data_IF_054390425840
#
_entry.id   IF_054390425840
#
_cell.length_a   1.000
_cell.length_b   1.000
_cell.length_c   1.000
_cell.angle_alpha   90.00
_cell.angle_beta   90.00
_cell.angle_gamma   90.00
#
_symmetry.space_group_name_H-M   'P 1'
#
loop_
_entity.id
_entity.type
_entity.pdbx_description
1 polymer ?
#
# COMPACT_ATOMS: atom_id res chain seq x y z
N UNK A 1 3.96 3.22 -5.27
CA UNK A 1 3.15 3.03 -4.62
C UNK A 1 3.92 2.97 -2.62
N UNK A 2 3.73 3.63 -2.11
CA UNK A 2 4.21 4.40 -0.53
C UNK A 2 3.37 3.83 0.41
N UNK A 3 3.66 2.13 1.23
CA UNK A 3 3.04 2.79 2.92
C UNK A 3 4.03 3.29 2.89
N UNK A 4 3.60 4.74 3.24
CA UNK A 4 3.99 6.28 4.75
C UNK A 4 4.15 5.47 6.12
N UNK A 5 4.37 4.89 6.55
CA UNK A 5 4.67 4.33 7.94
C UNK A 5 5.32 5.09 8.72
N UNK A 6 5.46 6.23 9.04
CA UNK A 6 6.43 7.09 10.55
C UNK A 6 5.27 7.05 11.25
N UNK A 7 6.04 5.76 11.95
CA UNK A 7 5.30 5.74 13.38
C UNK A 7 5.71 6.70 14.67
N UNK A 8 4.97 7.63 15.10
CA UNK A 8 5.28 8.65 16.12
C UNK A 8 4.26 9.01 16.98
N UNK A 9 4.06 8.22 17.77
CA UNK A 9 3.11 7.97 19.24
C UNK A 9 3.19 9.04 20.12
N UNK A 10 4.48 9.83 20.58
CA UNK A 10 4.90 10.09 21.86
C UNK A 10 5.43 11.60 21.09
N UNK A 11 5.33 12.22 21.91
CA UNK A 11 6.04 13.20 21.57
C UNK A 11 7.77 13.31 22.69
N UNK A 12 7.70 12.47 23.33
CA UNK A 12 8.86 11.75 23.82
C UNK A 12 9.90 11.36 23.20
N UNK A 13 11.41 11.98 23.13
CA UNK A 13 12.19 11.99 22.45
C UNK A 13 13.25 10.86 21.87
N UNK A 14 12.20 9.50 22.05
CA UNK A 14 12.72 8.34 21.67
C UNK A 14 13.15 8.22 20.05
N UNK A 15 14.93 8.35 19.88
CA UNK A 15 15.29 8.14 19.05
C UNK A 15 15.01 7.68 17.97
N UNK A 16 14.83 6.55 18.35
CA UNK A 16 14.51 5.46 17.12
C UNK A 16 12.98 5.60 16.38
N UNK A 17 12.26 6.31 16.99
CA UNK A 17 10.81 6.70 15.84
C UNK A 17 11.18 7.62 15.50
N UNK A 18 11.77 9.21 15.84
CA UNK A 18 12.31 9.89 14.94
C UNK A 18 12.95 9.80 13.75
N UNK A 19 13.38 8.72 13.72
CA UNK A 19 14.48 7.97 13.01
C UNK A 19 13.48 7.75 11.54
N UNK A 20 12.09 6.93 11.54
CA UNK A 20 11.53 6.58 10.90
C UNK A 20 11.00 7.94 9.43
N UNK A 21 10.28 9.39 10.76
CA UNK A 21 10.27 10.24 9.82
C UNK A 21 10.87 10.77 9.06
N UNK A 22 12.54 10.83 9.87
CA UNK A 22 13.47 11.74 9.05
C UNK A 22 13.94 10.78 7.72
N UNK A 23 14.09 9.31 8.07
CA UNK A 23 14.08 8.53 6.83
C UNK A 23 13.11 8.82 5.33
N UNK A 24 12.11 8.79 6.08
CA UNK A 24 11.08 9.57 4.84
C UNK A 24 11.00 10.62 3.89
N UNK A 25 11.13 11.30 5.31
CA UNK A 25 10.86 13.14 4.88
C UNK A 25 12.20 13.18 4.51
N UNK A 26 13.47 12.91 4.63
CA UNK A 26 14.47 13.65 3.65
C UNK A 26 15.32 12.97 2.96
N UNK A 27 15.21 11.39 3.26
CA UNK A 27 16.12 10.61 2.42
C UNK A 27 15.04 9.61 1.60
N UNK A 28 13.87 9.08 1.63
CA UNK A 28 13.03 8.44 0.47
C UNK A 28 12.58 9.73 -0.21
N UNK A 29 12.29 10.97 0.25
CA UNK A 29 11.53 11.69 -0.88
C UNK A 29 12.66 12.32 -1.17
N UNK A 30 14.20 12.69 -1.18
CA UNK A 30 15.33 13.15 -2.05
C UNK A 30 15.71 12.39 -3.40
N UNK A 31 15.41 11.16 -3.06
CA UNK A 31 15.68 9.79 -3.90
C UNK A 31 14.52 10.00 -4.89
N UNK A 32 13.13 9.76 -4.42
CA UNK A 32 11.86 9.87 -5.50
C UNK A 32 12.47 11.49 -6.25
N UNK A 33 12.65 12.18 -5.60
CA UNK A 33 12.48 13.54 -5.97
C UNK A 33 13.67 13.33 -7.44
N UNK A 34 15.11 12.69 -6.97
CA UNK A 34 15.81 12.54 -7.96
C UNK A 34 15.62 11.40 -8.77
N UNK A 35 15.20 10.20 -8.94
CA UNK A 35 14.38 9.85 -10.07
C UNK A 35 13.42 10.09 -10.69
N UNK A 36 12.57 10.80 -9.82
CA UNK A 36 11.80 11.99 -11.05
C UNK A 36 12.66 12.68 -11.95
N UNK A 37 13.51 13.20 -11.16
CA UNK A 37 14.49 14.58 -12.31
C UNK A 37 15.10 13.78 -13.53
N UNK A 38 15.25 12.04 -13.19
CA UNK A 38 15.84 11.74 -14.23
C UNK A 38 15.09 10.65 -15.33
N UNK A 39 13.76 11.38 -15.42
CA UNK A 39 13.28 10.30 -16.40
C UNK A 39 13.09 12.04 -17.39
N UNK A 40 12.47 11.59 -18.50
CA UNK A 40 12.45 12.32 -19.94
C UNK A 40 11.83 13.29 -19.39
N UNK A 41 12.36 14.99 -19.92
CA UNK A 41 11.19 16.51 -19.60
C UNK A 41 9.92 15.54 -20.25
N UNK A 42 8.98 16.25 -19.56
CA UNK A 42 7.15 16.13 -19.95
C UNK A 42 6.65 14.72 -19.44
N UNK A 43 7.18 13.96 -18.94
CA UNK A 43 6.60 12.46 -18.45
C UNK A 43 5.99 12.85 -16.96
N UNK A 44 4.79 12.02 -17.56
CA UNK A 44 3.55 12.42 -16.41
C UNK A 44 4.12 11.39 -15.89
N UNK A 45 4.13 11.74 -14.04
CA UNK A 45 4.64 11.44 -12.94
C UNK A 45 3.46 11.79 -12.00
N UNK A 46 2.70 10.83 -11.55
CA UNK A 46 2.48 10.83 -10.21
C UNK A 46 2.35 9.78 -9.01
N UNK A 47 1.87 9.90 -7.59
CA UNK A 47 2.21 9.26 -6.59
C UNK A 47 0.93 8.46 -6.05
N UNK A 48 1.01 7.27 -5.54
CA UNK A 48 0.05 6.40 -4.75
C UNK A 48 0.67 6.19 -3.55
N UNK A 49 -0.18 6.25 -2.17
CA UNK A 49 0.59 6.10 -1.54
C UNK A 49 -1.05 4.83 -0.72
N UNK A 50 -0.29 3.74 0.04
CA UNK A 50 -1.45 2.48 0.36
C UNK A 50 -1.63 3.16 1.92
N UNK A 51 -1.55 3.94 2.46
CA UNK A 51 -1.89 3.90 3.28
C UNK A 51 -0.77 4.37 4.55
N UNK A 52 -1.54 4.38 5.77
CA UNK A 52 -0.48 4.73 6.91
C UNK A 52 0.39 5.55 7.23
N UNK A 53 -0.59 7.01 6.48
CA UNK A 53 0.87 8.35 5.92
C UNK A 53 1.24 8.71 7.39
N UNK A 54 -0.02 8.36 8.90
CA UNK A 54 0.69 8.94 9.59
C UNK A 54 0.27 8.43 10.93
N UNK A 55 0.46 8.78 12.12
CA UNK A 55 0.38 7.33 13.52
C UNK A 55 -0.76 8.60 14.26
N UNK A 56 -2.15 7.60 13.90
CA UNK A 56 -3.02 8.96 14.96
C UNK A 56 -3.74 7.74 16.39
N UNK A 57 -2.39 6.13 16.25
CA UNK A 57 -3.07 5.65 17.65
C UNK A 57 -2.15 6.27 18.31
N UNK A 58 -3.09 6.18 20.00
CA UNK A 58 -2.72 7.48 20.90
C UNK A 58 -2.91 9.14 21.08
N UNK A 59 -3.51 10.04 20.02
CA UNK A 59 -4.14 10.55 19.63
C UNK A 59 -3.51 11.25 18.52
N UNK A 60 -4.41 12.44 18.22
CA UNK A 60 -4.30 13.32 16.92
C UNK A 60 -2.73 14.24 17.04
N UNK A 61 -2.25 13.37 16.05
CA UNK A 61 -0.55 14.45 15.53
C UNK A 61 -0.65 15.34 15.10
N UNK A 62 -1.15 16.38 15.00
CA UNK A 62 -0.76 17.88 13.46
C UNK A 62 0.09 17.99 13.62
N UNK A 63 1.31 17.85 14.32
CA UNK A 63 3.13 18.06 14.14
C UNK A 63 3.47 17.08 13.01
N UNK A 64 3.19 15.93 13.05
CA UNK A 64 3.62 14.60 12.52
C UNK A 64 2.81 14.83 11.02
N UNK A 65 1.21 15.45 11.11
CA UNK A 65 0.93 15.28 9.91
C UNK A 65 0.98 16.21 8.77
N UNK A 66 1.91 17.61 9.14
CA UNK A 66 2.02 18.32 8.65
C UNK A 66 3.51 18.17 7.96
N UNK A 67 4.79 17.30 9.03
CA UNK A 67 5.79 17.04 8.35
C UNK A 67 5.75 16.42 6.97
N UNK A 68 4.71 15.27 7.03
CA UNK A 68 4.30 14.23 6.23
C UNK A 68 4.16 15.11 5.07
N UNK A 69 3.01 15.96 5.56
CA UNK A 69 1.95 16.51 4.29
C UNK A 69 3.23 17.72 3.67
N UNK A 70 4.26 18.08 3.82
CA UNK A 70 5.51 18.81 3.50
C UNK A 70 6.25 18.46 3.18
N UNK A 71 6.97 17.20 3.34
CA UNK A 71 7.15 16.11 2.68
C UNK A 71 6.98 16.00 1.24
N UNK A 72 5.39 15.27 1.38
CA UNK A 72 4.59 14.24 0.16
C UNK A 72 4.83 15.68 -0.92
N UNK A 73 4.12 16.74 -0.75
CA UNK A 73 4.36 18.55 -1.49
C UNK A 73 5.47 18.85 -1.75
N UNK A 74 6.75 18.85 -1.48
CA UNK A 74 8.07 18.75 -1.99
C UNK A 74 8.47 18.17 -3.12
N UNK A 75 8.09 17.48 -3.61
CA UNK A 75 8.27 16.28 -4.82
C UNK A 75 7.46 17.09 -6.07
N UNK A 76 6.59 17.92 -5.92
CA UNK A 76 6.07 18.80 -7.22
C UNK A 76 4.67 17.39 -7.68
N UNK A 77 5.02 16.51 -7.16
CA UNK A 77 4.13 15.27 -8.00
C UNK A 77 3.11 15.56 -7.18
N UNK A 78 1.85 14.85 -8.21
CA UNK A 78 0.33 14.57 -7.50
C UNK A 78 0.64 13.28 -6.61
N UNK A 79 -0.15 13.65 -5.61
CA UNK A 79 -0.31 12.24 -4.62
C UNK A 79 -1.55 11.80 -4.64
N UNK A 80 -1.73 10.73 -4.17
CA UNK A 80 -3.24 10.02 -3.94
C UNK A 80 -2.94 9.45 -2.96
N UNK A 81 -3.85 9.72 -1.80
CA UNK A 81 -3.82 8.63 -0.69
C UNK A 81 -4.48 7.44 -0.26
N UNK A 82 -4.33 6.14 0.05
CA UNK A 82 -5.62 5.54 0.33
C UNK A 82 -5.37 5.77 1.97
N UNK A 83 -6.40 5.63 3.07
CA UNK A 83 -6.18 5.87 4.57
C UNK A 83 -6.28 4.14 4.69
N UNK A 84 -4.86 4.41 5.65
CA UNK A 84 -5.31 3.19 6.53
C UNK A 84 -5.30 3.19 7.83
N UNK A 85 -5.26 1.85 8.82
CA UNK A 85 -5.75 1.74 9.95
C UNK A 85 -5.22 2.72 10.83
N UNK A 86 -3.68 3.34 10.98
CA UNK A 86 -3.25 4.22 11.48
C UNK A 86 -3.55 5.41 11.75
N UNK A 87 -4.30 5.75 10.36
CA UNK A 87 -4.70 7.10 9.85
C UNK A 87 -5.93 7.29 10.59
N UNK A 88 -6.83 6.82 10.92
CA UNK A 88 -8.29 6.87 11.73
C UNK A 88 -8.05 6.26 13.04
N UNK A 89 -7.48 4.96 13.44
CA UNK A 89 -7.51 4.71 14.68
C UNK A 89 -9.12 4.18 15.06
N UNK A 90 -10.22 3.91 14.25
CA UNK A 90 -11.60 3.51 14.95
C UNK A 90 -12.12 5.08 14.95
N UNK A 91 -11.22 5.72 15.03
CA UNK A 91 -12.14 7.55 15.38
C UNK A 91 -12.31 8.14 14.37
N UNK A 92 -13.93 8.27 14.41
CA UNK A 92 -14.32 9.45 13.41
C UNK A 92 -13.59 10.57 13.39
N UNK A 93 -13.73 11.43 14.26
CA UNK A 93 -12.80 12.77 14.21
C UNK A 93 -11.28 12.83 13.76
N UNK A 94 -10.64 11.54 13.92
CA UNK A 94 -9.18 11.18 13.06
C UNK A 94 -9.29 11.21 11.62
N UNK A 95 -10.51 10.13 11.20
CA UNK A 95 -11.14 9.85 9.46
C UNK A 95 -11.10 11.27 9.27
N UNK A 96 -11.83 12.55 9.72
CA UNK A 96 -12.07 13.67 9.19
C UNK A 96 -11.13 14.17 9.15
N UNK A 97 -10.25 14.33 9.91
CA UNK A 97 -8.73 15.36 10.06
C UNK A 97 -8.19 14.40 8.68
N UNK A 98 -7.58 13.73 8.79
CA UNK A 98 -7.06 13.17 7.52
C UNK A 98 -7.76 13.17 6.21
N UNK A 99 -9.21 13.19 6.43
CA UNK A 99 -10.34 13.71 4.95
C UNK A 99 -10.00 15.30 4.70
N UNK A 100 -9.51 15.67 5.41
CA UNK A 100 -9.08 17.42 5.27
C UNK A 100 -7.88 17.56 5.03
N UNK A 101 -6.99 16.46 4.98
CA UNK A 101 -5.52 17.19 4.54
C UNK A 101 -5.08 16.05 3.75
N UNK A 102 -5.62 15.23 3.09
CA UNK A 102 -5.22 14.45 2.41
C UNK A 102 -6.47 13.97 1.21
N UNK A 103 -7.65 14.11 1.60
CA UNK A 103 -8.90 13.80 0.49
C UNK A 103 -9.69 13.00 0.77
N UNK A 104 -10.51 12.40 0.30
CA UNK A 104 -11.83 11.52 0.59
C UNK A 104 -11.16 10.05 0.71
N UNK A 105 -11.69 9.47 1.61
CA UNK A 105 -11.65 7.91 1.80
C UNK A 105 -11.72 7.16 0.93
N UNK A 106 -12.64 7.08 0.04
CA UNK A 106 -13.03 6.80 -1.16
C UNK A 106 -13.09 7.73 -2.28
N UNK A 107 -12.47 6.98 -3.45
CA UNK A 107 -12.46 7.94 -4.65
C UNK A 107 -11.80 7.10 -5.88
N UNK A 108 -12.31 8.10 -7.16
CA UNK A 108 -11.60 7.18 -8.38
C UNK A 108 -10.89 8.50 -9.11
N UNK A 109 -10.43 8.05 -9.97
CA UNK A 109 -9.90 8.59 -11.01
C UNK A 109 -8.77 8.05 -12.02
N UNK A 110 -8.65 9.17 -13.53
CA UNK A 110 -7.94 8.22 -14.51
C UNK A 110 -7.07 9.01 -14.45
N UNK A 111 -5.71 8.08 -15.29
CA UNK A 111 -4.58 8.31 -15.82
C UNK A 111 -4.30 7.63 -17.20
N UNK A 112 -3.85 8.43 -18.21
CA UNK A 112 -3.96 8.21 -19.33
C UNK A 112 -5.24 6.92 -19.52
N UNK A 113 -4.95 5.92 -19.68
CA UNK A 113 -5.66 4.48 -19.85
C UNK A 113 -6.26 3.58 -18.63
N UNK A 114 -5.79 4.01 -17.14
CA UNK A 114 -5.69 3.74 -16.19
C UNK A 114 -6.93 4.12 -15.59
N UNK A 115 -8.04 3.57 -15.08
CA UNK A 115 -8.58 3.90 -13.82
C UNK A 115 -8.26 3.14 -12.59
N UNK A 116 -8.16 4.02 -11.73
CA UNK A 116 -7.58 4.34 -10.46
C UNK A 116 -8.40 4.51 -9.41
N UNK A 117 -9.16 3.26 -8.02
CA UNK A 117 -10.03 3.01 -7.21
C UNK A 117 -9.44 2.93 -5.93
N UNK A 118 -9.31 4.24 -5.08
CA UNK A 118 -9.13 4.07 -4.23
C UNK A 118 -10.09 4.09 -3.01
N UNK A 119 -10.01 2.90 -2.30
CA UNK A 119 -11.43 2.30 -0.83
C UNK A 119 -10.64 2.29 0.23
N UNK A 120 -11.06 2.83 1.03
CA UNK A 120 -11.46 2.71 2.71
C UNK A 120 -11.44 1.29 2.99
N UNK A 121 -10.34 -0.16 3.27
CA UNK A 121 -11.09 -1.38 3.82
C UNK A 121 -11.25 -1.24 4.99
N UNK A 122 -10.05 -0.75 5.78
CA UNK A 122 -10.20 -0.84 7.44
C UNK A 122 -11.52 -0.86 7.66
N UNK A 123 -11.54 -1.72 7.99
CA UNK A 123 -13.19 -1.69 8.86
C UNK A 123 -13.33 -1.49 10.25
N UNK A 124 -13.79 -0.75 11.32
CA UNK A 124 -13.35 -0.58 12.45
C UNK A 124 -14.66 -0.88 13.32
N UNK A 125 -15.20 -1.75 13.82
CA UNK A 125 -16.27 -2.28 14.53
C UNK A 125 -16.29 -1.42 15.49
N UNK A 126 -17.63 -0.64 15.55
CA UNK A 126 -18.11 0.37 16.41
C UNK A 126 -17.90 0.25 17.81
N UNK A 127 -16.88 0.98 18.77
CA UNK A 127 -16.64 1.34 20.21
C UNK A 127 -15.25 0.35 20.25
N UNK A 128 -14.93 -0.33 19.32
CA UNK A 128 -13.90 -0.91 19.59
C UNK A 128 -12.21 -0.47 18.43
N UNK A 129 -11.24 -0.80 19.15
CA UNK A 129 -10.06 -0.86 18.82
C UNK A 129 -9.13 -1.34 17.22
N UNK A 130 -10.44 -2.68 17.49
CA UNK A 130 -9.85 -4.17 16.17
C UNK A 130 -10.49 -3.45 15.39
N UNK A 131 -9.97 -3.92 13.87
CA UNK A 131 -10.69 -3.79 12.62
C UNK A 131 -11.04 -5.19 12.36
N UNK A 132 -11.83 -5.49 11.12
CA UNK A 132 -11.79 -6.55 10.43
C UNK A 132 -10.90 -6.20 9.12
N UNK A 133 -10.53 -6.83 8.72
CA UNK A 133 -9.19 -6.61 7.39
C UNK A 133 -10.29 -7.25 5.87
N UNK A 134 -10.50 -6.54 5.19
CA UNK A 134 -10.74 -6.23 3.58
C UNK A 134 -12.23 -6.34 3.92
N UNK A 135 -12.89 -5.63 5.00
CA UNK A 135 -14.28 -5.06 4.62
C UNK A 135 -14.53 -4.21 4.42
N UNK A 136 -15.54 -4.11 3.25
CA UNK A 136 -16.55 -2.91 2.73
C UNK A 136 -18.03 -2.26 3.38
N UNK A 137 -18.07 -1.13 3.58
CA UNK A 137 -19.77 -1.22 4.06
C UNK A 137 -20.47 -1.02 2.52
N UNK A 138 -21.72 -1.53 2.74
CA UNK A 138 -22.41 -1.61 1.84
C UNK A 138 -22.54 -0.08 0.89
N UNK A 139 -22.45 1.28 1.51
CA UNK A 139 -22.07 2.32 0.72
C UNK A 139 -20.76 2.23 -0.07
N UNK A 140 -19.98 1.62 -0.06
CA UNK A 140 -19.19 1.50 -0.80
C UNK A 140 -19.03 0.67 -1.86
N UNK A 141 -19.63 -0.44 -1.70
CA UNK A 141 -20.24 -1.35 -2.93
C UNK A 141 -21.06 -0.75 -3.72
N UNK A 142 -21.82 -0.15 -3.35
CA UNK A 142 -22.95 0.85 -4.49
C UNK A 142 -22.21 1.86 -5.08
N UNK A 143 -21.57 2.71 -4.37
CA UNK A 143 -20.74 3.34 -5.11
C UNK A 143 -19.32 2.77 -6.13
N UNK A 144 -19.13 1.59 -5.57
CA UNK A 144 -17.69 1.10 -6.76
C UNK A 144 -18.60 0.61 -7.93
N UNK A 145 -19.54 -0.01 -7.27
CA UNK A 145 -20.53 -0.47 -8.67
C UNK A 145 -21.13 0.54 -9.66
N UNK A 146 -21.76 1.64 -9.53
CA UNK A 146 -21.84 3.18 -9.91
C UNK A 146 -20.48 3.61 -10.78
N UNK A 147 -19.21 4.01 -10.05
CA UNK A 147 -17.99 4.23 -10.84
C UNK A 147 -17.43 3.23 -11.66
N UNK A 148 -17.67 2.08 -11.63
CA UNK A 148 -16.97 1.20 -12.62
C UNK A 148 -18.24 0.70 -13.43
N UNK A 149 -19.24 1.30 -13.68
CA UNK A 149 -20.49 1.25 -14.42
C UNK A 149 -20.20 2.34 -15.75
N UNK A 150 -19.85 3.34 -15.13
CA UNK A 150 -19.90 4.83 -16.00
C UNK A 150 -17.71 4.15 -16.31
N UNK A 151 -16.99 3.53 -15.70
CA UNK A 151 -15.99 3.57 -16.26
C UNK A 151 -15.83 2.83 -17.85
N UNK A 152 -14.91 3.25 -19.32
CA UNK A 152 -15.33 2.25 -20.11
C UNK A 152 -14.49 0.99 -19.92
N UNK A 153 -15.07 -0.14 -20.43
CA UNK A 153 -14.14 -1.54 -20.58
C UNK A 153 -13.09 -1.77 -20.94
N UNK A 154 -12.66 -1.10 -21.68
CA UNK A 154 -11.41 -1.32 -22.41
C UNK A 154 -9.87 -0.37 -21.56
N UNK A 155 -10.30 0.31 -20.63
CA UNK A 155 -9.31 0.49 -19.42
C UNK A 155 -8.73 -0.75 -18.77
N UNK A 156 -7.72 -0.55 -18.04
CA UNK A 156 -7.40 -1.08 -17.13
C UNK A 156 -7.43 -0.46 -15.48
N UNK A 157 -8.20 -1.13 -14.77
CA UNK A 157 -8.54 -0.93 -13.36
C UNK A 157 -7.11 -1.32 -12.33
N UNK A 158 -6.85 -0.17 -11.47
CA UNK A 158 -6.03 -0.74 -10.56
C UNK A 158 -6.88 0.11 -8.78
N UNK A 159 -6.94 -1.07 -8.00
CA UNK A 159 -7.89 -1.42 -6.71
C UNK A 159 -6.88 -1.22 -6.30
N UNK A 160 -6.92 0.25 -5.30
CA UNK A 160 -5.91 0.78 -5.02
C UNK A 160 -6.70 0.35 -2.74
N UNK A 161 -5.68 -0.09 -1.91
CA UNK A 161 -6.61 -0.24 -0.60
C UNK A 161 -5.12 -0.33 0.58
N UNK A 162 -5.25 -0.27 1.53
CA UNK A 162 -4.97 -0.37 2.64
C UNK A 162 -4.49 -2.13 2.89
N UNK A 163 -5.59 -2.89 3.11
CA UNK A 163 -5.33 -3.90 4.16
C UNK A 163 -5.22 -5.16 3.19
N UNK A 164 -4.16 -5.87 2.86
CA UNK A 164 -4.40 -7.00 1.82
C UNK A 164 -5.83 -8.53 1.76
N UNK A 165 -6.00 -8.26 0.77
CA UNK A 165 -7.21 -9.55 0.78
C UNK A 165 -6.26 -10.86 1.36
N UNK A 166 -5.41 -11.00 1.07
CA UNK A 166 -4.32 -11.86 1.47
C UNK A 166 -3.64 -11.70 3.01
N UNK A 167 -4.51 -10.90 3.64
CA UNK A 167 -3.57 -10.80 4.98
C UNK A 167 -4.00 -12.32 6.04
N UNK A 168 -2.39 -12.32 6.40
CA UNK A 168 -2.51 -13.65 7.06
C UNK A 168 -1.96 -14.84 6.04
N UNK A 169 -2.02 -14.59 4.61
CA UNK A 169 -1.07 -15.36 4.56
C UNK A 169 0.82 -15.23 4.25
N UNK A 170 1.02 -16.13 4.91
CA UNK A 170 2.50 -16.05 4.80
C UNK A 170 3.24 -15.02 3.27
N UNK A 171 4.53 -14.77 3.01
CA UNK A 171 4.34 -13.60 2.65
C UNK A 171 4.93 -14.19 1.20
N UNK A 172 5.74 -15.38 1.09
CA UNK A 172 5.28 -16.45 -0.50
C UNK A 172 4.87 -17.55 -0.68
N UNK A 173 3.00 -17.67 0.07
CA UNK A 173 2.88 -18.47 -0.21
C UNK A 173 1.60 -18.30 -1.26
N UNK A 174 1.38 -19.44 -1.81
CA UNK A 174 0.14 -19.20 -3.19
C UNK A 174 -1.15 -18.79 -2.47
N UNK A 175 -1.75 -18.06 -2.70
CA UNK A 175 -3.22 -17.95 -2.08
C UNK A 175 -3.92 -18.82 -2.33
N UNK A 176 -4.70 -19.06 -1.53
CA UNK A 176 -5.60 -20.74 -1.42
C UNK A 176 -6.69 -20.34 -2.67
N UNK A 177 -7.36 -21.14 -3.82
CA UNK A 177 -8.22 -20.46 -4.71
C UNK A 177 -9.46 -20.06 -3.50
N UNK A 178 -10.31 -19.37 -4.25
CA UNK A 178 -11.49 -18.43 -3.31
C UNK A 178 -12.37 -19.41 -3.82
N UNK A 179 -12.66 -20.79 -3.41
CA UNK A 179 -13.61 -22.10 -3.46
C UNK A 179 -14.76 -21.89 -2.72
N UNK A 180 -15.42 -21.34 -1.64
CA UNK A 180 -16.18 -20.71 -0.93
C UNK A 180 -16.17 -19.53 -0.12
N UNK A 181 -17.12 -18.56 -0.46
CA UNK A 181 -17.28 -17.53 0.76
C UNK A 181 -17.35 -18.08 2.05
N UNK A 182 -17.11 -19.17 2.89
CA UNK A 182 -17.37 -19.45 4.45
C UNK A 182 -15.88 -20.16 4.47
N UNK A 183 -15.05 -20.65 3.89
CA UNK A 183 -13.67 -20.93 4.82
C UNK A 183 -13.00 -20.15 5.54
N UNK A 184 -13.04 -20.22 6.44
CA UNK A 184 -12.01 -20.14 7.89
C UNK A 184 -11.13 -19.47 7.81
N UNK A 185 -11.09 -17.80 8.53
CA UNK A 185 -10.10 -16.87 8.70
C UNK A 185 -10.43 -15.37 8.31
N UNK A 186 -10.11 -15.10 8.91
CA UNK A 186 -10.23 -13.24 9.14
C UNK A 186 -10.61 -12.59 7.94
N UNK A 187 -10.95 -13.54 6.39
CA UNK A 187 -11.46 -12.05 5.16
C UNK A 187 -12.85 -12.31 5.27
N UNK A 188 -12.75 -11.25 4.68
CA UNK A 188 -14.39 -11.25 3.81
C UNK A 188 -14.34 -11.82 2.28
N UNK A 189 -13.81 -13.31 2.57
CA UNK A 189 -14.07 -13.70 0.88
C UNK A 189 -14.90 -12.77 -0.01
N UNK A 190 -16.06 -13.23 0.51
CA UNK A 190 -17.40 -12.60 -0.02
C UNK A 190 -17.12 -11.45 -0.50
N UNK A 191 -16.41 -10.47 0.69
CA UNK A 191 -15.99 -8.86 -0.54
C UNK A 191 -15.04 -9.32 -1.80
N UNK A 192 -14.16 -10.01 -1.38
CA UNK A 192 -13.19 -10.43 -2.50
C UNK A 192 -13.76 -10.42 -3.49
N UNK A 193 -14.41 -11.52 -3.70
CA UNK A 193 -15.13 -12.16 -4.47
C UNK A 193 -16.05 -11.32 -5.61
N UNK A 194 -16.83 -10.35 -4.63
CA UNK A 194 -17.59 -9.53 -5.45
C UNK A 194 -16.73 -8.41 -5.95
N UNK A 195 -15.46 -7.93 -5.51
CA UNK A 195 -14.69 -7.43 -6.05
C UNK A 195 -14.06 -7.67 -7.38
N UNK A 196 -13.61 -8.83 -7.32
CA UNK A 196 -13.39 -8.79 -8.78
C UNK A 196 -14.36 -9.88 -9.65
N UNK A 197 -15.25 -9.94 -9.19
CA UNK A 197 -16.48 -10.12 -10.03
C UNK A 197 -16.87 -9.17 -11.02
N UNK A 198 -17.01 -7.32 -10.34
CA UNK A 198 -16.81 -6.46 -10.95
C UNK A 198 -15.71 -5.77 -11.42
N UNK A 199 -14.49 -6.32 -11.45
CA UNK A 199 -13.45 -6.28 -12.32
C UNK A 199 -13.17 -7.05 -13.20
N UNK A 200 -13.74 -8.33 -13.77
CA UNK A 200 -13.03 -8.85 -14.73
C UNK A 200 -13.63 -8.76 -15.91
N UNK A 201 -14.81 -7.89 -16.07
CA UNK A 201 -15.76 -7.06 -16.66
C UNK A 201 -14.55 -6.20 -17.61
N UNK A 202 -13.09 -5.95 -17.21
CA UNK A 202 -12.58 -4.49 -17.52
C UNK A 202 -11.68 -5.07 -18.99
N UNK A 203 -11.45 -4.99 -19.96
CA UNK A 203 -10.66 -5.85 -21.05
C UNK A 203 -8.77 -5.50 -20.92
N UNK A 204 -8.96 -4.05 -20.63
CA UNK A 204 -7.64 -3.59 -20.20
C UNK A 204 -7.07 -4.37 -19.16
N UNK A 205 -7.66 -5.78 -18.23
CA UNK A 205 -6.62 -5.91 -17.24
C UNK A 205 -7.02 -5.09 -15.82
N UNK A 206 -6.74 -5.97 -15.30
CA UNK A 206 -7.40 -5.31 -13.69
C UNK A 206 -5.77 -5.93 -12.80
N UNK A 207 -5.41 -5.06 -11.49
CA UNK A 207 -4.40 -5.49 -10.45
C UNK A 207 -4.96 -4.88 -9.27
N UNK A 208 -4.66 -5.52 -7.92
CA UNK A 208 -4.69 -5.28 -6.85
C UNK A 208 -3.34 -4.72 -6.15
N UNK A 209 -3.39 -3.45 -5.40
CA UNK A 209 -2.53 -2.74 -4.98
C UNK A 209 -2.88 -2.57 -3.55
N UNK A 210 -1.71 -2.79 -2.52
CA UNK A 210 -1.89 -2.89 -1.02
C UNK A 210 -0.87 -2.48 -0.11
N UNK A 211 -0.92 -2.24 1.32
CA UNK A 211 0.45 -2.01 1.93
C UNK A 211 -0.05 -3.15 3.29
N UNK A 212 0.27 -2.21 4.41
CA UNK A 212 -0.31 -2.26 5.61
C UNK A 212 0.82 -3.76 6.30
N UNK A 213 1.63 -4.96 5.51
CA UNK A 213 2.22 -5.98 6.33
C UNK A 213 3.82 -5.47 6.30
N UNK A 214 3.94 -4.49 5.06
CA UNK A 214 5.37 -3.93 5.48
C UNK A 214 6.16 -5.41 4.81
N UNK A 215 5.66 -5.92 3.81
CA UNK A 215 6.66 -6.61 3.26
C UNK A 215 6.12 -6.35 1.83
N UNK A 216 7.44 -6.08 0.91
CA UNK A 216 7.34 -6.41 -0.59
C UNK A 216 7.32 -7.80 -1.18
N UNK A 217 5.76 -8.28 -1.59
CA UNK A 217 5.11 -9.81 -2.07
C UNK A 217 4.22 -9.71 -2.80
N UNK A 218 4.14 -10.25 -3.48
CA UNK A 218 3.10 -10.22 -4.38
C UNK A 218 1.83 -11.87 -3.91
N UNK A 219 0.97 -11.79 -3.98
CA UNK A 219 0.06 -12.52 -3.89
C UNK A 219 -0.66 -13.27 -5.06
N UNK A 220 -0.76 -14.20 -5.39
CA UNK A 220 -1.36 -14.91 -6.86
C UNK A 220 -3.05 -15.37 -5.91
N UNK A 221 -4.00 -14.86 -6.92
CA UNK A 221 -5.11 -15.19 -6.38
C UNK A 221 -5.64 -15.77 -7.39
N UNK A 222 -6.36 -16.92 -7.47
CA UNK A 222 -6.89 -17.79 -8.57
C UNK A 222 -8.38 -17.16 -7.97
N UNK A 223 -8.86 -16.80 -9.09
CA UNK A 223 -10.63 -16.46 -9.35
C UNK A 223 -11.15 -17.25 -10.29
N UNK A 224 -11.88 -18.47 -10.33
CA UNK A 224 -12.52 -18.54 -11.32
C UNK A 224 -11.93 -19.13 -12.66
N UNK A 225 -10.79 -19.63 -12.15
CA UNK A 225 -9.40 -19.95 -13.21
C UNK A 225 -8.95 -18.70 -13.49
N UNK A 226 -8.55 -17.68 -13.52
CA UNK A 226 -7.57 -16.44 -13.90
C UNK A 226 -6.72 -16.28 -12.77
N UNK A 227 -6.15 -16.17 -12.87
CA UNK A 227 -4.74 -15.88 -11.79
C UNK A 227 -5.02 -14.20 -12.08
N UNK A 228 -5.25 -13.79 -10.42
CA UNK A 228 -5.36 -12.09 -10.22
C UNK A 228 -3.68 -12.34 -9.48
N UNK A 229 -3.25 -10.46 -9.62
CA UNK A 229 -1.89 -10.40 -8.59
C UNK A 229 -2.84 -9.03 -7.79
N UNK A 230 -2.40 -9.45 -6.37
CA UNK A 230 -2.32 -8.83 -5.48
C UNK A 230 -1.02 -8.12 -5.21
N UNK A 231 -0.70 -6.98 -5.19
CA UNK A 231 0.68 -6.55 -5.12
C UNK A 231 0.58 -5.63 -3.40
N UNK A 232 1.54 -6.20 -2.73
CA UNK A 232 1.58 -6.15 -1.29
C UNK A 232 3.34 -5.34 -1.33
N UNK A 233 3.37 -3.62 -0.93
CA UNK A 233 4.07 -2.75 -0.87
C UNK A 233 4.53 -2.56 0.28
N UNK A 234 5.98 -3.08 0.42
CA UNK A 234 6.68 -2.86 1.58
C UNK A 234 6.74 -0.93 2.06
N UNK A 235 7.20 -0.64 3.40
CA UNK A 235 6.87 0.33 3.90
C UNK A 235 8.02 1.26 3.19
N UNK A 236 7.77 3.01 2.83
CA UNK A 236 8.85 3.50 2.59
C UNK A 236 9.90 3.95 3.64
N UNK A 237 9.45 3.96 4.62
CA UNK A 237 10.48 4.50 5.80
C UNK A 237 11.45 3.25 6.49
N UNK A 238 11.40 1.89 5.82
CA UNK A 238 11.66 1.03 6.30
C UNK A 238 10.76 -0.27 7.31
N UNK A 239 11.91 -1.08 8.42
CA UNK A 239 11.19 -1.64 9.61
C UNK A 239 10.64 -0.29 10.31
N UNK A 240 9.88 -0.32 10.86
CA UNK A 240 9.18 0.47 11.67
C UNK A 240 9.56 0.68 13.04
N UNK A 241 10.34 1.66 13.66
CA UNK A 241 11.49 1.84 14.94
C UNK A 241 12.23 0.89 15.21
N UNK A 242 13.09 -0.07 13.84
CA UNK A 242 14.07 -1.02 14.32
C UNK A 242 15.18 -0.63 13.20
N UNK A 243 15.00 -0.26 11.87
CA UNK A 243 15.78 -0.09 10.85
C UNK A 243 15.47 0.21 9.38
N UNK A 244 16.36 0.39 8.52
CA UNK A 244 16.17 1.20 6.80
C UNK A 244 15.78 -0.41 6.54
N UNK A 245 15.52 -1.16 6.98
CA UNK A 245 15.53 -2.76 6.38
C UNK A 245 14.13 -3.30 6.53
N UNK A 246 13.22 -3.33 5.97
CA UNK A 246 11.67 -3.95 6.36
C UNK A 246 12.11 -5.76 6.19
N UNK A 247 11.23 -6.10 7.59
CA UNK A 247 11.36 -7.37 7.49
C UNK A 247 11.88 -8.74 6.35
N UNK A 248 11.19 -8.29 5.38
CA UNK A 248 11.37 -9.27 4.19
C UNK A 248 12.74 -8.76 3.71
N UNK A 249 14.01 -8.35 4.55
CA UNK A 249 15.00 -7.98 3.32
C UNK A 249 14.96 -6.48 2.54
N UNK A 250 13.46 -6.17 2.50
CA UNK A 250 13.52 -4.98 1.28
C UNK A 250 14.15 -3.44 2.27
N UNK A 251 15.07 -2.64 1.43
CA UNK A 251 15.53 -1.52 2.38
C UNK A 251 14.53 -0.55 1.85
N UNK A 252 14.24 0.61 3.13
CA UNK A 252 13.31 1.76 2.42
C UNK A 252 13.28 2.43 1.38
N UNK A 253 11.98 2.79 0.84
CA UNK A 253 12.41 2.69 -0.61
C UNK A 253 10.64 2.41 -1.31
N UNK A 254 10.78 2.83 -2.51
CA UNK A 254 9.36 2.25 -3.20
C UNK A 254 9.09 1.69 -4.31
N UNK A 255 7.74 1.56 -5.25
CA UNK A 255 8.15 0.84 -6.43
C UNK A 255 7.63 2.12 -7.69
N UNK A 256 8.31 1.75 -8.75
CA UNK A 256 8.33 2.46 -9.58
C UNK A 256 7.51 1.78 -10.82
N UNK A 257 6.39 1.95 -11.65
CA UNK A 257 5.17 1.36 -12.23
C UNK A 257 5.43 2.66 -13.62
N UNK A 258 5.63 1.59 -14.57
CA UNK A 258 5.56 2.39 -16.19
C UNK A 258 4.53 1.68 -16.92
N UNK A 259 3.93 2.74 -17.30
CA UNK A 259 2.74 2.24 -17.85
C UNK A 259 2.68 2.67 -19.02
N UNK A 260 1.90 2.03 -20.36
CA UNK A 260 1.89 2.15 -21.66
C UNK A 260 0.09 1.84 -22.40
N UNK A 261 -0.34 2.74 -22.57
CA UNK A 261 -1.87 2.44 -22.47
C UNK A 261 -2.30 0.85 -21.57
N UNK A 262 -2.95 0.48 -21.27
CA UNK A 262 -3.01 -0.37 -20.04
C UNK A 262 -2.54 -1.36 -19.41
N UNK A 263 -0.77 -1.33 -20.21
CA UNK A 263 0.10 -2.23 -19.75
C UNK A 263 1.00 -1.82 -18.85
N UNK A 264 1.10 -2.75 -18.06
CA UNK A 264 2.41 -2.49 -17.19
C UNK A 264 3.83 -2.50 -18.20
N UNK A 265 4.33 -1.55 -18.32
CA UNK A 265 5.49 -1.37 -19.09
C UNK A 265 7.37 -2.14 -18.70
N UNK A 266 6.90 -1.54 -17.44
CA UNK A 266 8.08 -1.90 -16.35
C UNK A 266 7.38 -1.78 -15.22
N UNK A 267 8.31 -2.35 -14.16
CA UNK A 267 7.99 -2.55 -12.69
C UNK A 267 9.43 -2.80 -12.17
N UNK A 268 9.57 -1.73 -11.09
CA UNK A 268 10.83 -2.23 -10.36
C UNK A 268 10.30 -1.55 -9.01
N UNK A 269 11.76 -1.99 -7.86
CA UNK A 269 11.59 -2.08 -6.69
C UNK A 269 12.44 -0.26 -6.81
N UNK A 270 12.76 0.67 -5.94
CA UNK A 270 13.91 1.32 -5.61
C UNK A 270 13.67 1.29 -4.20
N UNK A 271 15.13 1.09 -4.08
CA UNK A 271 15.50 1.04 -2.46
C UNK A 271 16.18 2.77 -2.35
N UNK A 272 16.02 3.26 -1.13
CA UNK A 272 16.57 4.92 -0.94
C UNK A 272 18.37 4.56 -1.41
N UNK A 273 18.48 5.67 -2.76
CA UNK A 273 19.89 5.72 -2.22
C UNK A 273 20.46 4.37 -3.08
N UNK A 274 19.79 3.15 -3.93
CA UNK A 274 20.21 2.70 -4.42
C UNK A 274 20.26 2.41 -5.82
N UNK A 275 21.02 2.15 -6.47
CA UNK A 275 20.63 2.09 -8.03
C UNK A 275 19.45 0.64 -8.28
N UNK A 276 18.63 1.09 -9.27
CA UNK A 276 17.40 0.76 -9.66
C UNK A 276 18.02 -0.67 -10.26
N UNK A 277 19.12 -1.39 -10.47
CA UNK A 277 19.56 -2.33 -10.89
C UNK A 277 19.67 -3.29 -9.96
N UNK A 278 19.96 -2.83 -8.86
CA UNK A 278 20.15 -3.61 -7.44
C UNK A 278 18.67 -3.97 -6.99
N UNK A 279 18.09 -5.10 -7.19
CA UNK A 279 16.73 -5.70 -6.71
C UNK A 279 16.99 -7.54 -5.76
N UNK A 280 17.66 -7.72 -6.09
CA UNK A 280 18.32 -9.17 -5.31
C UNK A 280 19.12 -8.62 -3.85
N UNK A 281 19.25 -9.18 -2.54
CA UNK A 281 20.65 -8.92 -1.66
C UNK A 281 20.66 -10.94 -1.23
N UNK A 282 21.76 -11.28 -1.71
CA UNK A 282 21.30 -12.50 -1.09
C UNK A 282 22.41 -12.09 0.25
N UNK A 283 21.69 -13.17 1.17
CA UNK A 283 22.61 -13.01 2.46
C UNK A 283 22.57 -14.81 2.79
N UNK A 284 24.24 -15.48 3.18
CA UNK A 284 24.20 -16.61 3.55
C UNK A 284 24.52 -16.31 5.16
N UNK A 285 22.67 -17.00 5.70
CA UNK A 285 22.86 -17.19 7.06
C UNK A 285 23.92 -17.97 7.50
N UNK A 286 24.17 -18.87 8.71
CA UNK A 286 24.83 -20.50 9.15
C UNK A 286 24.26 -20.71 10.68
N UNK A 287 23.03 -19.73 11.00
CA UNK A 287 21.84 -19.95 11.64
C UNK A 287 20.85 -19.27 11.57
N UNK A 288 19.65 -19.83 12.34
CA UNK A 288 18.29 -19.18 12.28
C UNK A 288 18.14 -18.37 12.85
N UNK A 289 17.07 -17.57 13.09
CA UNK A 289 17.09 -16.69 14.11
C UNK A 289 16.93 -17.25 15.69
N UNK A 290 16.82 -18.52 16.07
CA UNK A 290 17.18 -19.28 17.15
C UNK A 290 18.21 -19.34 17.64
N UNK A 291 18.79 -19.30 16.54
CA UNK A 291 20.53 -19.73 16.84
C UNK A 291 20.98 -21.25 15.83
N UNK A 292 20.03 -21.90 15.80
CA UNK A 292 20.11 -23.12 14.74
C UNK A 292 21.02 -23.07 13.45
N UNK A 293 21.84 -23.95 13.36
CA UNK A 293 22.90 -24.31 12.45
C UNK A 293 21.84 -24.70 11.39
N UNK A 294 21.73 -23.90 9.85
CA UNK A 294 21.30 -24.66 8.65
C UNK A 294 21.95 -25.58 8.67
N UNK A 295 21.35 -26.77 8.08
CA UNK A 295 22.31 -27.92 7.30
C UNK A 295 23.40 -27.39 6.44
N UNK A 296 24.31 -28.09 6.77
CA UNK A 296 25.56 -27.87 5.31
C UNK A 296 25.12 -28.49 4.06
N UNK A 297 24.74 -27.22 3.05
CA UNK A 297 24.54 -27.87 1.58
C UNK A 297 25.86 -29.15 1.03
#
# INVERSE_FOLDING_TARGET
>A
ALPICPYYTSPDDNPIKKSDVERFTTQTMADIKQTISSLPAGTPVYGLSMGDDVQYYGGYNAKLERQIRQALGSSEMRLFSVIGNHDQDGKALYRRKWEENFGPTDFSFNRGDVHYVCINNCFFHRGMSYYSPGELRERQVRWLKQDLALTPKDMKVILCYHIPFTFGNAPFSKAKPLTNAHEEGHYSSSRLSLLLSLLKQFKGGYELFCGHTHFACNHEINYEGEDVMEHCHAAACGNIWQSNINICGTPNGYYVYSFVGTSISNCYYKGTFWDKSKQMTLFRAQTDFNGEKYAKD
#
